data_IF_669797054253
#
_entry.id   IF_669797054253
#
_cell.length_a   1.000
_cell.length_b   1.000
_cell.length_c   1.000
_cell.angle_alpha   90.00
_cell.angle_beta   90.00
_cell.angle_gamma   90.00
#
_symmetry.space_group_name_H-M   'P 1'
#
loop_
_entity.id
_entity.type
_entity.pdbx_description
1 polymer ?
#
# COMPACT_ATOMS: atom_id res chain seq x y z
N UNK A 1 20.84 6.72 11.70
CA UNK A 1 19.70 6.57 12.72
C UNK A 1 18.62 5.64 10.84
N UNK A 2 18.18 4.36 11.25
CA UNK A 2 17.16 3.92 10.29
C UNK A 2 15.92 4.10 10.43
N UNK A 3 15.47 5.07 9.10
CA UNK A 3 13.89 5.84 9.04
C UNK A 3 13.19 4.42 9.31
N UNK A 4 12.09 4.37 10.18
CA UNK A 4 11.52 3.57 10.56
C UNK A 4 9.78 3.75 9.56
N UNK A 5 9.84 2.65 8.90
CA UNK A 5 8.51 2.90 8.00
C UNK A 5 7.17 2.99 9.08
N UNK A 6 6.06 3.75 8.68
CA UNK A 6 4.99 3.63 9.05
C UNK A 6 4.04 2.27 8.87
N UNK A 7 3.72 1.69 10.10
CA UNK A 7 3.24 0.30 9.93
C UNK A 7 2.07 0.09 10.59
N UNK A 8 1.40 -0.82 11.30
CA UNK A 8 0.18 -0.94 12.04
C UNK A 8 0.14 -2.58 12.53
N UNK A 9 -0.11 -2.22 13.80
CA UNK A 9 0.09 -3.32 15.16
C UNK A 9 -1.14 -4.77 14.63
N UNK A 10 -0.95 -5.66 14.90
CA UNK A 10 -2.24 -6.45 15.13
C UNK A 10 -3.22 -5.74 16.12
N UNK A 11 -3.18 -5.22 16.90
CA UNK A 11 -4.27 -4.98 17.69
C UNK A 11 -4.99 -3.13 16.57
N UNK A 12 -4.26 -2.79 16.11
CA UNK A 12 -4.76 -1.79 14.95
C UNK A 12 -5.71 -2.01 14.20
N UNK A 13 -4.64 -3.42 13.51
CA UNK A 13 -5.92 -3.96 12.21
C UNK A 13 -7.44 -4.75 13.14
N UNK A 14 -7.15 -5.18 14.05
CA UNK A 14 -8.44 -6.07 14.80
C UNK A 14 -9.25 -4.48 14.98
N UNK A 15 -8.96 -3.47 15.53
CA UNK A 15 -9.95 -2.41 15.93
C UNK A 15 -10.41 -2.01 14.52
N UNK A 16 -9.43 -1.56 13.62
CA UNK A 16 -9.89 -1.51 12.04
C UNK A 16 -11.36 -2.20 11.30
N UNK A 17 -10.31 -3.15 11.64
CA UNK A 17 -11.17 -4.15 10.37
C UNK A 17 -12.67 -5.28 11.43
N UNK A 18 -12.39 -5.44 12.53
CA UNK A 18 -12.72 -6.61 13.28
C UNK A 18 -12.36 -7.62 12.76
N UNK A 19 -11.09 -8.53 12.88
CA UNK A 19 -10.46 -9.15 12.04
C UNK A 19 -9.41 -9.47 12.75
N UNK A 20 -9.36 -10.78 13.56
CA UNK A 20 -8.14 -11.26 13.67
C UNK A 20 -7.24 -12.35 13.13
N UNK A 21 -6.36 -11.88 12.63
CA UNK A 21 -4.85 -12.04 11.96
C UNK A 21 -4.58 -13.40 12.14
N UNK A 22 -4.34 -13.61 13.68
CA UNK A 22 -4.25 -14.95 13.95
C UNK A 22 -4.74 -16.19 13.22
N UNK A 23 -6.49 -16.16 13.46
CA UNK A 23 -7.05 -16.57 13.06
C UNK A 23 -7.41 -16.81 11.67
N UNK A 24 -7.31 -15.56 10.74
CA UNK A 24 -8.00 -16.03 9.20
C UNK A 24 -6.36 -16.30 8.49
N UNK A 25 -5.43 -15.61 9.25
CA UNK A 25 -4.45 -16.32 8.54
C UNK A 25 -3.75 -17.63 8.00
N UNK A 26 -3.79 -18.87 7.37
CA UNK A 26 -3.56 -20.07 7.25
C UNK A 26 -1.95 -20.44 8.21
N UNK A 27 -2.13 -21.34 8.76
CA UNK A 27 -1.02 -21.84 10.03
C UNK A 27 -0.15 -22.31 8.83
N UNK A 28 1.07 -21.80 9.21
CA UNK A 28 2.31 -22.28 8.42
C UNK A 28 3.56 -23.08 9.23
N UNK A 29 4.37 -23.96 8.94
CA UNK A 29 5.71 -24.52 10.23
C UNK A 29 6.22 -23.14 10.77
N UNK A 30 6.29 -21.78 10.05
CA UNK A 30 7.10 -20.73 11.23
C UNK A 30 5.60 -19.96 11.31
N UNK A 31 5.15 -20.13 11.93
CA UNK A 31 4.09 -19.97 12.99
C UNK A 31 4.15 -18.92 13.69
N UNK A 32 5.52 -18.51 14.38
CA UNK A 32 5.59 -17.70 15.36
C UNK A 32 5.58 -16.43 15.28
N UNK A 33 5.96 -15.85 13.71
CA UNK A 33 5.79 -14.50 12.92
C UNK A 33 5.42 -14.20 11.36
N UNK A 34 3.87 -15.07 11.78
CA UNK A 34 2.84 -15.04 10.57
C UNK A 34 2.45 -13.87 10.49
N UNK A 35 1.98 -13.47 11.68
CA UNK A 35 1.36 -11.83 11.21
C UNK A 35 2.32 -10.87 11.51
N UNK A 36 3.57 -10.89 11.77
CA UNK A 36 4.04 -9.73 12.10
C UNK A 36 4.91 -9.41 10.22
N UNK A 37 5.16 -10.70 9.60
CA UNK A 37 5.33 -11.39 8.46
C UNK A 37 4.68 -10.66 7.48
N UNK A 38 3.05 -10.87 7.77
CA UNK A 38 2.14 -10.47 6.52
C UNK A 38 1.89 -9.19 6.93
N UNK A 39 2.01 -8.70 8.11
CA UNK A 39 1.67 -7.03 8.11
C UNK A 39 2.89 -5.92 7.64
N UNK A 40 3.87 -6.75 7.40
CA UNK A 40 5.36 -6.22 6.91
C UNK A 40 5.01 -5.88 5.11
N UNK A 41 5.00 -7.21 4.99
CA UNK A 41 4.38 -7.32 3.22
C UNK A 41 3.69 -6.37 2.96
N UNK A 42 2.17 -6.13 3.67
CA UNK A 42 1.17 -5.57 3.33
C UNK A 42 1.60 -3.32 3.30
N UNK A 43 2.61 -3.86 4.28
CA UNK A 43 3.40 -2.40 4.19
C UNK A 43 4.23 -1.46 3.20
N UNK A 44 5.08 -2.79 2.80
CA UNK A 44 5.94 -3.06 1.59
C UNK A 44 4.91 -2.47 0.50
N UNK A 45 3.96 -3.11 0.37
CA UNK A 45 3.15 -3.20 -1.02
C UNK A 45 2.78 -1.63 -1.19
N UNK A 46 2.24 -0.96 0.44
CA UNK A 46 1.80 -0.01 0.25
C UNK A 46 3.08 1.10 -0.23
N UNK A 47 3.84 0.80 0.24
CA UNK A 47 4.94 2.13 -0.03
C UNK A 47 5.57 1.98 -1.18
N UNK A 48 5.41 0.67 -2.05
CA UNK A 48 5.67 0.11 -3.66
C UNK A 48 4.61 1.12 -4.37
N UNK A 49 3.88 2.02 -3.99
CA UNK A 49 2.72 2.92 -4.15
C UNK A 49 2.67 4.27 -4.42
N UNK A 50 3.06 4.73 -3.02
CA UNK A 50 3.63 5.80 -2.70
C UNK A 50 4.65 6.17 -3.58
N UNK A 51 4.64 7.54 -4.09
CA UNK A 51 5.15 8.12 -4.98
C UNK A 51 5.66 9.80 -4.43
N UNK A 52 6.13 9.86 -3.40
CA UNK A 52 7.28 11.19 -2.88
C UNK A 52 8.43 11.15 -3.40
N UNK A 53 8.56 12.32 -4.10
CA UNK A 53 10.21 12.43 -4.39
C UNK A 53 11.36 11.82 -3.33
N UNK A 54 12.19 11.09 -4.12
CA UNK A 54 13.36 10.31 -3.41
C UNK A 54 13.79 10.51 -2.01
N UNK A 55 14.44 11.52 -1.78
CA UNK A 55 15.39 11.69 -0.16
C UNK A 55 14.25 11.92 0.96
N UNK A 56 12.93 11.68 1.08
CA UNK A 56 12.21 11.50 2.94
C UNK A 56 11.35 10.70 2.77
N UNK A 57 11.70 9.16 2.64
CA UNK A 57 10.95 8.42 3.21
C UNK A 57 11.10 8.52 4.77
N UNK A 58 10.92 9.45 5.78
CA UNK A 58 11.43 9.57 6.96
C UNK A 58 9.92 10.23 7.27
N UNK A 59 9.61 8.91 8.69
CA UNK A 59 8.52 9.08 9.41
C UNK A 59 7.94 10.45 9.64
N UNK A 60 9.30 11.36 10.13
CA UNK A 60 9.54 12.23 10.57
C UNK A 60 8.72 13.30 9.90
N UNK A 61 8.67 13.41 8.31
CA UNK A 61 8.43 14.17 7.75
C UNK A 61 7.44 14.46 6.86
N UNK A 62 6.18 13.35 7.62
CA UNK A 62 4.91 13.02 7.39
C UNK A 62 3.82 13.72 8.12
N UNK A 63 3.02 14.42 7.89
CA UNK A 63 2.01 14.91 8.67
C UNK A 63 1.47 14.05 9.56
N UNK A 64 0.35 14.32 10.42
CA UNK A 64 -0.16 13.15 11.51
C UNK A 64 -1.17 12.55 10.77
N UNK A 65 -1.49 13.05 9.96
CA UNK A 65 -2.97 12.90 8.70
C UNK A 65 -2.29 12.09 7.60
N UNK A 66 -1.36 12.47 6.98
CA UNK A 66 -0.27 11.49 6.12
C UNK A 66 -0.31 9.98 6.57
N UNK A 67 0.17 10.09 8.16
CA UNK A 67 0.57 8.79 8.56
C UNK A 67 -0.32 7.70 9.04
N UNK A 68 -1.68 8.44 9.13
CA UNK A 68 -3.00 7.33 9.96
C UNK A 68 -3.57 7.50 8.19
N UNK A 69 -3.11 8.31 7.25
CA UNK A 69 -3.72 7.55 5.75
C UNK A 69 -2.98 6.09 5.29
N UNK A 70 -1.63 6.09 6.25
CA UNK A 70 -0.79 5.03 5.30
C UNK A 70 -1.05 3.87 6.17
N UNK A 71 -1.95 3.99 7.32
CA UNK A 71 -2.14 3.07 8.43
C UNK A 71 -2.99 2.53 7.47
N UNK A 72 -4.25 3.49 7.65
CA UNK A 72 -5.42 2.98 6.90
C UNK A 72 -5.37 2.12 5.57
N UNK A 73 -3.97 2.47 5.07
CA UNK A 73 -4.29 2.20 3.47
C UNK A 73 -3.47 0.44 3.51
N UNK A 74 -3.06 0.25 4.38
CA UNK A 74 -2.31 -1.05 5.04
C UNK A 74 -3.35 -1.98 5.14
N UNK A 75 -4.43 -1.00 6.51
CA UNK A 75 -5.48 -2.07 6.37
C UNK A 75 -6.17 -2.47 5.86
N UNK A 76 -6.97 -1.24 4.35
CA UNK A 76 -7.37 -1.70 3.55
C UNK A 76 -6.74 -2.61 2.87
N UNK A 77 -5.70 -2.20 2.39
CA UNK A 77 -4.74 -3.73 1.43
C UNK A 77 -5.10 -4.95 2.25
N UNK A 78 -5.09 -4.71 3.28
CA UNK A 78 -4.62 -6.28 4.29
C UNK A 78 -6.21 -6.77 3.49
N UNK A 79 -7.33 -5.74 4.42
CA UNK A 79 -8.87 -6.51 3.84
C UNK A 79 -8.78 -7.39 2.46
N UNK A 80 -8.13 -6.18 1.57
CA UNK A 80 -8.29 -6.75 0.06
C UNK A 80 -7.30 -8.10 -0.33
N UNK A 81 -6.11 -8.18 0.43
CA UNK A 81 -5.36 -9.52 0.72
C UNK A 81 -5.88 -10.67 1.14
N UNK A 82 -6.48 -10.42 2.28
CA UNK A 82 -7.35 -11.58 2.84
C UNK A 82 -8.55 -12.11 2.10
N UNK A 83 -9.45 -11.30 1.33
CA UNK A 83 -10.33 -12.11 0.39
C UNK A 83 -9.42 -12.18 -1.35
N UNK A 84 -8.79 -11.99 -1.96
CA UNK A 84 -8.32 -12.10 -2.74
C UNK A 84 -6.87 -13.01 -2.69
N UNK A 85 -6.17 -12.89 -2.06
CA UNK A 85 -4.65 -13.62 -2.32
C UNK A 85 -3.71 -12.55 -2.38
N UNK A 86 -2.40 -12.93 -2.54
CA UNK A 86 -1.16 -12.45 -2.57
C UNK A 86 -1.40 -12.45 -4.78
N UNK A 87 -2.16 -11.69 -4.55
CA UNK A 87 -1.95 -11.41 -6.31
C UNK A 87 -0.76 -10.96 -6.87
N UNK A 88 0.10 -10.44 -6.11
CA UNK A 88 1.85 -9.80 -6.42
C UNK A 88 2.26 -11.29 -6.50
N UNK A 89 2.01 -12.66 -6.23
CA UNK A 89 2.70 -13.94 -6.36
C UNK A 89 2.31 -14.73 -7.34
N UNK A 90 0.95 -14.04 -7.52
CA UNK A 90 -0.14 -15.66 -9.07
C UNK A 90 0.82 -15.11 -10.07
N UNK A 91 1.17 -16.30 -10.89
CA UNK A 91 1.80 -16.37 -12.51
C UNK A 91 0.30 -15.88 -13.16
N UNK A 92 -1.03 -15.46 -12.84
CA UNK A 92 -1.98 -15.50 -13.77
C UNK A 92 -2.57 -16.70 -14.27
N UNK A 93 -2.39 -17.81 -13.89
CA UNK A 93 -3.22 -19.20 -14.17
C UNK A 93 -4.03 -19.25 -13.05
N UNK A 94 -5.17 -19.12 -13.40
CA UNK A 94 -6.34 -19.83 -12.88
C UNK A 94 -6.70 -21.14 -12.97
N UNK A 95 -6.46 -22.22 -12.18
CA UNK A 95 -7.23 -23.31 -12.33
C UNK A 95 -8.81 -23.96 -12.24
N UNK A 96 -9.18 -23.31 -11.53
CA UNK A 96 -10.81 -23.11 -11.07
C UNK A 96 -11.54 -22.64 -12.90
N UNK A 97 -11.22 -21.18 -13.63
CA UNK A 97 -11.67 -21.25 -14.54
C UNK A 97 -11.25 -21.42 -16.03
N UNK A 98 -9.83 -22.09 -16.21
CA UNK A 98 -9.29 -22.44 -17.33
C UNK A 98 -9.19 -21.34 -18.61
N UNK A 99 -8.64 -20.30 -17.60
CA UNK A 99 -8.49 -18.82 -18.56
C UNK A 99 -7.26 -18.35 -17.89
N UNK A 100 -6.07 -17.86 -18.46
CA UNK A 100 -4.97 -17.05 -18.11
C UNK A 100 -5.98 -16.07 -18.11
N UNK A 101 -5.58 -15.60 -17.07
CA UNK A 101 -5.84 -13.80 -16.71
C UNK A 101 -5.07 -12.94 -17.63
N UNK A 102 -4.93 -11.87 -18.48
CA UNK A 102 -4.14 -11.03 -18.95
C UNK A 102 -3.47 -10.49 -17.75
N UNK A 103 -1.53 -10.60 -18.02
CA UNK A 103 -0.96 -9.68 -17.12
C UNK A 103 -1.78 -8.26 -17.12
N UNK A 104 -1.66 -7.45 -17.58
CA UNK A 104 -2.55 -6.49 -17.38
C UNK A 104 -3.75 -6.11 -16.62
N UNK A 105 -4.18 -7.27 -16.76
CA UNK A 105 -5.83 -7.15 -15.72
C UNK A 105 -5.27 -7.72 -14.37
N UNK A 106 -4.28 -8.23 -14.23
CA UNK A 106 -3.63 -8.91 -12.70
C UNK A 106 -2.96 -7.85 -13.07
N UNK A 107 -2.12 -6.92 -13.48
CA UNK A 107 -1.73 -5.13 -12.89
C UNK A 107 -3.02 -4.67 -12.33
N UNK A 108 -3.71 -4.65 -13.14
CA UNK A 108 -5.21 -3.48 -12.70
C UNK A 108 -5.43 -4.20 -11.20
N UNK A 109 -5.65 -5.21 -11.40
CA UNK A 109 -6.13 -5.62 -9.62
C UNK A 109 -5.22 -6.21 -8.53
N UNK A 110 -3.90 -6.15 -8.75
CA UNK A 110 -3.42 -6.23 -7.96
C UNK A 110 -3.47 -5.57 -6.71
N UNK A 111 -3.60 -3.98 -6.36
CA UNK A 111 -3.46 -3.02 -5.81
C UNK A 111 -4.80 -2.54 -5.81
N UNK A 112 -5.65 -1.92 -5.01
CA UNK A 112 -7.02 -1.75 -5.68
C UNK A 112 -6.95 0.37 -5.43
N UNK A 113 -7.76 0.01 -6.86
CA UNK A 113 -7.68 2.04 -7.14
C UNK A 113 -8.00 2.73 -5.57
N UNK A 114 -9.06 2.39 -5.25
CA UNK A 114 -9.38 3.42 -4.09
C UNK A 114 -8.75 3.70 -3.17
N UNK A 115 -7.60 2.76 -2.85
CA UNK A 115 -6.24 2.79 -1.96
C UNK A 115 -5.46 3.73 -2.65
N UNK A 116 -4.80 3.44 -3.84
CA UNK A 116 -4.28 4.51 -4.66
C UNK A 116 -4.44 6.25 -4.67
N UNK A 117 -6.49 5.77 -4.62
CA UNK A 117 -6.75 7.32 -4.80
C UNK A 117 -6.94 8.22 -3.63
N UNK A 118 -6.67 7.38 -2.07
CA UNK A 118 -7.02 8.21 -0.87
C UNK A 118 -5.18 8.19 -0.72
N UNK A 119 -4.34 7.90 -1.34
CA UNK A 119 -2.91 7.91 -1.12
C UNK A 119 -2.50 9.52 -1.91
N UNK A 120 -3.45 9.88 -3.37
CA UNK A 120 -3.04 10.55 -3.85
C UNK A 120 -3.67 11.98 -3.72
N UNK A 121 -4.78 11.55 -2.92
CA UNK A 121 -5.52 12.80 -2.39
C UNK A 121 -4.92 13.57 -0.77
N UNK A 122 -4.01 12.67 -0.28
CA UNK A 122 -3.58 13.13 0.83
C UNK A 122 -1.82 13.67 0.51
N UNK A 123 -1.48 13.72 -1.03
CA UNK A 123 -0.42 14.29 -1.63
C UNK A 123 0.92 12.99 -1.19
N UNK A 124 0.60 11.77 -0.64
CA UNK A 124 1.28 10.55 -1.15
C UNK A 124 2.03 9.79 -2.41
N UNK A 125 1.29 9.90 -3.34
CA UNK A 125 1.33 9.64 -4.28
C UNK A 125 0.91 10.78 -5.68
N UNK A 126 2.06 11.29 -6.36
CA UNK A 126 2.52 11.95 -7.27
C UNK A 126 1.89 11.43 -8.71
N UNK A 127 0.87 11.59 -9.29
CA UNK A 127 0.82 11.75 -10.54
C UNK A 127 1.87 11.65 -11.55
N UNK A 128 2.18 11.41 -12.35
CA UNK A 128 3.76 11.25 -13.62
C UNK A 128 3.40 13.28 -13.97
N UNK A 129 3.79 14.14 -13.11
CA UNK A 129 3.52 15.45 -13.87
C UNK A 129 4.78 15.39 -14.60
N UNK A 130 3.75 14.86 -15.93
CA UNK A 130 4.73 15.39 -17.49
C UNK A 130 5.27 16.89 -17.81
N UNK A 131 6.72 15.96 -18.18
CA UNK A 131 7.57 17.10 -17.89
C UNK A 131 7.24 18.29 -18.58
N UNK A 132 7.41 19.05 -17.09
CA UNK A 132 6.97 20.83 -17.16
C UNK A 132 6.91 21.00 -15.75
N UNK A 133 7.25 21.13 -14.65
CA UNK A 133 7.11 21.64 -13.23
C UNK A 133 8.80 21.55 -13.36
N UNK A 134 8.71 23.38 -13.25
CA UNK A 134 9.54 24.23 -13.06
C UNK A 134 9.69 24.77 -12.00
N UNK A 135 10.35 24.23 -10.92
CA UNK A 135 9.96 25.06 -9.07
C UNK A 135 10.32 26.46 -9.20
N UNK A 136 10.94 27.32 -10.08
CA UNK A 136 11.32 28.76 -10.65
C UNK A 136 9.94 29.84 -10.35
N UNK A 137 8.57 29.31 -10.89
CA UNK A 137 7.47 29.59 -11.10
C UNK A 137 6.84 29.82 -9.75
N UNK A 138 7.15 30.46 -8.44
CA UNK A 138 6.07 31.33 -7.67
C UNK A 138 6.72 32.41 -8.11
N UNK A 139 5.15 33.42 -8.17
CA UNK A 139 4.89 34.65 -7.58
C UNK A 139 5.91 35.54 -8.50
N UNK A 140 5.74 35.76 -9.27
CA UNK A 140 5.55 37.32 -9.85
C UNK A 140 5.15 37.23 -11.55
N UNK A 141 4.07 38.62 -11.74
CA UNK A 141 3.90 39.02 -13.03
C UNK A 141 3.34 38.31 -14.35
N UNK A 142 2.00 37.91 -14.32
CA UNK A 142 1.51 37.97 -15.45
C UNK A 142 0.72 39.26 -15.74
N UNK A 143 1.09 39.48 -16.89
CA UNK A 143 0.49 40.77 -17.52
C UNK A 143 0.66 40.19 -19.02
#
# INVERSE_FOLDING_TARGET
>A
MANELITITREEFLTYSGRDLSIELPSNDRDTDKVVTTINLWTDRVYDEIFVKFDKYDSENFSERQKQAIKRAICDYGMYYLTNGDLYRESGYSLENGSNVSQSELENMRFPNYIKENLRRIGLRIRNLSYGYNPHCQDKDCF
#
